data_IF_974762249836
#
_entry.id   IF_974762249836
#
_cell.length_a   1.000
_cell.length_b   1.000
_cell.length_c   1.000
_cell.angle_alpha   90.00
_cell.angle_beta   90.00
_cell.angle_gamma   90.00
#
_symmetry.space_group_name_H-M   'P 1'
#
loop_
_entity.id
_entity.type
_entity.pdbx_description
1 polymer ?
#
# COMPACT_ATOMS: atom_id res chain seq x y z
N UNK A 1 -13.31 -8.04 29.00
CA UNK A 1 -13.04 -7.79 27.57
C UNK A 1 -11.35 -7.52 27.52
N UNK A 2 -10.80 -8.76 27.10
CA UNK A 2 -9.42 -8.34 27.06
C UNK A 2 -9.13 -7.22 25.84
N UNK A 3 -8.54 -6.36 25.68
CA UNK A 3 -8.27 -5.25 25.15
C UNK A 3 -6.85 -5.97 24.21
N UNK A 4 -6.95 -6.71 23.07
CA UNK A 4 -5.84 -7.08 22.50
C UNK A 4 -5.11 -5.89 21.99
N UNK A 5 -3.44 -5.53 22.66
CA UNK A 5 -2.72 -4.60 22.83
C UNK A 5 -2.22 -5.17 21.35
N UNK A 6 -2.91 -4.49 20.22
CA UNK A 6 -2.44 -4.33 18.60
C UNK A 6 -1.32 -3.97 18.69
N UNK A 7 0.04 -4.80 18.25
CA UNK A 7 1.45 -4.13 18.31
C UNK A 7 1.29 -2.94 17.15
N UNK A 8 1.63 -1.62 17.71
CA UNK A 8 1.80 -0.81 17.09
C UNK A 8 3.23 -0.81 16.23
N UNK A 9 3.24 -0.74 14.97
CA UNK A 9 4.40 -0.53 14.25
C UNK A 9 4.56 0.87 13.66
N UNK A 10 6.00 0.73 13.38
CA UNK A 10 6.12 2.01 12.66
C UNK A 10 5.88 2.08 11.31
N UNK A 11 5.98 2.51 10.22
CA UNK A 11 5.59 2.01 8.90
C UNK A 11 6.19 2.97 8.19
N UNK A 12 6.68 2.92 6.97
CA UNK A 12 7.40 4.29 5.98
C UNK A 12 6.60 3.69 4.43
N UNK A 13 6.31 4.61 3.94
CA UNK A 13 5.76 4.43 2.67
C UNK A 13 6.24 5.12 1.37
N UNK A 14 6.24 4.12 0.98
CA UNK A 14 7.14 4.42 -0.70
C UNK A 14 5.67 4.37 -2.11
N UNK A 15 6.12 5.63 -2.77
CA UNK A 15 4.99 6.35 -3.98
C UNK A 15 3.79 6.47 -3.33
N UNK A 16 3.68 7.32 -1.94
CA UNK A 16 2.78 7.01 -1.16
C UNK A 16 1.53 7.95 -1.44
N UNK A 17 1.41 8.74 -2.92
CA UNK A 17 0.26 9.35 -3.29
C UNK A 17 -0.23 10.23 -2.10
N UNK A 18 -1.86 10.69 -2.54
CA UNK A 18 -2.35 11.34 -1.75
C UNK A 18 -2.46 10.66 -0.36
N UNK A 19 -1.61 9.71 0.38
CA UNK A 19 -2.05 9.19 1.81
C UNK A 19 -2.59 7.89 2.27
N UNK A 20 -3.56 7.60 0.86
CA UNK A 20 -4.26 5.98 1.42
C UNK A 20 -3.65 4.78 1.63
N UNK A 21 -2.47 4.58 1.40
CA UNK A 21 -1.70 3.49 2.67
C UNK A 21 -1.40 4.36 4.10
N UNK A 22 -1.23 5.51 4.11
CA UNK A 22 -1.29 6.22 5.70
C UNK A 22 -2.20 6.03 6.26
N UNK A 23 -3.64 6.33 5.46
CA UNK A 23 -5.04 6.47 6.04
C UNK A 23 -5.41 5.15 6.68
N UNK A 24 -4.66 3.88 6.04
CA UNK A 24 -5.04 2.47 6.20
C UNK A 24 -3.65 2.01 7.75
N UNK A 25 -3.30 2.29 7.99
CA UNK A 25 -1.89 2.56 8.62
C UNK A 25 -3.20 3.49 10.49
N UNK A 26 -3.64 4.74 9.82
CA UNK A 26 -4.15 4.86 11.24
C UNK A 26 -5.92 3.57 11.45
N UNK A 27 -6.02 3.29 10.49
CA UNK A 27 -7.00 2.50 10.89
C UNK A 27 -6.62 1.07 11.55
N UNK A 28 -5.10 0.61 11.11
CA UNK A 28 -4.56 -0.44 11.68
C UNK A 28 -4.07 0.13 13.14
N UNK A 29 -3.98 1.46 13.79
CA UNK A 29 -3.45 1.70 14.67
C UNK A 29 -1.70 1.55 14.74
N UNK A 30 -1.50 1.78 13.66
CA UNK A 30 0.30 1.79 13.35
C UNK A 30 0.72 3.52 13.51
N UNK A 31 1.80 3.36 13.28
CA UNK A 31 2.50 4.71 13.18
C UNK A 31 3.17 5.03 12.08
N UNK A 32 2.87 5.65 10.96
CA UNK A 32 3.65 6.57 10.10
C UNK A 32 4.74 7.25 10.31
N UNK A 33 6.03 6.78 10.11
CA UNK A 33 7.10 7.88 10.21
C UNK A 33 7.80 8.21 9.60
N UNK A 34 7.17 7.81 8.29
CA UNK A 34 8.03 8.69 6.86
C UNK A 34 7.29 8.30 5.68
N UNK A 35 7.84 9.17 4.37
CA UNK A 35 7.02 8.71 3.19
C UNK A 35 7.97 9.17 2.28
N UNK A 36 7.58 8.53 0.77
CA UNK A 36 8.51 8.84 -0.08
C UNK A 36 7.13 9.60 -1.39
N UNK A 37 7.21 10.67 -1.78
CA UNK A 37 6.51 10.34 -3.20
C UNK A 37 7.03 12.22 -4.51
N UNK A 38 7.10 11.09 -5.50
CA UNK A 38 7.78 12.20 -6.63
C UNK A 38 6.77 13.29 -6.74
N UNK A 39 5.45 12.85 -7.12
CA UNK A 39 4.38 14.37 -7.56
C UNK A 39 4.18 15.23 -6.74
N UNK A 40 4.79 16.28 -7.44
CA UNK A 40 4.00 17.33 -6.47
C UNK A 40 2.98 17.70 -5.98
N UNK A 41 1.63 17.76 -6.41
CA UNK A 41 0.58 17.88 -5.94
C UNK A 41 0.06 16.68 -4.63
N UNK A 42 0.16 15.20 -4.92
CA UNK A 42 -0.02 14.09 -3.81
C UNK A 42 1.15 14.78 -2.67
N UNK A 43 1.90 14.97 -2.48
CA UNK A 43 3.17 15.67 -1.50
C UNK A 43 2.42 16.74 -1.37
N UNK A 44 1.93 17.98 -1.37
CA UNK A 44 1.27 18.84 -1.17
C UNK A 44 0.17 18.32 -0.30
N UNK A 45 -0.48 17.63 -0.84
CA UNK A 45 -1.99 17.16 -0.18
C UNK A 45 -1.57 16.36 1.04
N UNK A 46 -0.71 15.50 1.70
CA UNK A 46 0.17 15.08 2.77
C UNK A 46 0.66 16.45 3.45
N UNK A 47 1.46 17.23 3.28
CA UNK A 47 2.04 18.36 3.79
C UNK A 47 0.69 19.02 4.23
N UNK A 48 -0.43 19.57 3.43
CA UNK A 48 -1.37 20.10 4.18
C UNK A 48 -2.33 19.29 4.74
N UNK A 49 -2.35 17.62 5.23
CA UNK A 49 -3.55 16.69 6.04
C UNK A 49 -2.26 16.86 7.23
N UNK A 50 -0.92 16.96 7.11
CA UNK A 50 0.07 16.90 8.50
C UNK A 50 -0.32 18.42 9.04
N UNK A 51 -0.65 19.67 8.76
CA UNK A 51 -0.51 20.70 8.82
C UNK A 51 -1.98 20.89 9.58
N UNK A 52 -3.03 20.43 8.92
CA UNK A 52 -4.51 20.04 9.41
C UNK A 52 -4.71 19.12 10.47
N UNK A 53 -3.34 18.23 11.08
CA UNK A 53 -3.23 17.61 12.62
C UNK A 53 -4.06 16.14 11.87
N UNK A 54 -4.41 16.10 10.82
CA UNK A 54 -4.89 14.88 10.44
C UNK A 54 -3.97 13.54 10.23
N UNK A 55 -2.84 14.10 9.86
CA UNK A 55 -1.51 13.14 9.53
C UNK A 55 -0.69 13.84 10.49
N UNK A 56 0.41 12.76 11.63
CA UNK A 56 1.16 12.77 12.20
C UNK A 56 2.32 13.52 11.22
N UNK A 57 3.12 14.41 11.81
CA UNK A 57 4.55 14.83 11.57
C UNK A 57 5.09 13.67 11.38
N UNK A 58 5.82 13.56 10.07
CA UNK A 58 7.12 13.10 9.37
C UNK A 58 7.79 13.31 8.34
N UNK A 59 9.26 12.82 7.88
CA UNK A 59 9.91 13.68 6.79
C UNK A 59 8.85 12.78 5.65
N UNK A 60 9.06 14.10 4.35
CA UNK A 60 8.38 13.01 3.40
C UNK A 60 9.63 13.02 2.00
N UNK A 61 10.05 12.29 1.21
CA UNK A 61 11.39 11.85 0.44
C UNK A 61 10.44 12.61 -0.86
N UNK A 62 11.15 13.15 -1.62
CA UNK A 62 10.63 13.62 -2.83
C UNK A 62 10.84 12.23 -3.74
N UNK A 63 12.27 11.81 -4.15
CA UNK A 63 12.72 10.68 -5.20
C UNK A 63 13.15 9.37 -4.52
N UNK A 64 12.47 8.29 -4.79
CA UNK A 64 12.45 7.21 -4.37
C UNK A 64 14.39 6.75 -4.93
N UNK A 65 14.72 7.02 -6.01
CA UNK A 65 16.16 6.66 -6.47
C UNK A 65 17.03 7.37 -5.22
N UNK A 66 17.06 8.58 -5.03
CA UNK A 66 17.80 8.96 -4.04
C UNK A 66 17.73 8.85 -2.53
N UNK A 67 16.70 8.43 -2.07
CA UNK A 67 16.20 7.67 -0.74
C UNK A 67 17.29 6.93 0.01
N UNK A 68 18.02 7.24 0.87
CA UNK A 68 19.16 6.49 1.75
C UNK A 68 18.17 5.63 2.92
N UNK A 69 17.74 4.52 2.26
CA UNK A 69 17.37 3.71 3.40
C UNK A 69 18.28 3.48 4.58
N UNK A 70 19.34 3.74 4.36
CA UNK A 70 20.64 3.06 5.93
C UNK A 70 19.86 3.79 7.07
N UNK A 71 19.74 4.78 7.07
CA UNK A 71 19.40 5.40 8.73
C UNK A 71 18.15 4.99 9.28
N UNK A 72 17.10 4.39 8.43
CA UNK A 72 15.93 4.12 8.75
C UNK A 72 15.66 2.59 9.53
N UNK A 73 17.20 1.99 9.17
CA UNK A 73 17.34 0.45 9.98
C UNK A 73 17.30 0.53 11.21
N UNK A 74 15.95 -0.60 11.54
CA UNK A 74 15.88 -0.77 12.83
C UNK A 74 14.91 -0.07 13.03
N UNK A 75 14.67 0.90 12.26
CA UNK A 75 13.36 1.77 13.18
C UNK A 75 12.00 1.65 12.60
N UNK A 76 12.16 1.37 11.34
CA UNK A 76 11.10 1.19 10.69
C UNK A 76 10.39 -0.84 10.05
N UNK A 77 9.79 -0.99 11.14
CA UNK A 77 8.84 -2.02 11.26
C UNK A 77 8.03 -2.82 10.12
N UNK A 78 7.56 -1.90 8.92
CA UNK A 78 6.71 -1.91 7.69
C UNK A 78 7.09 -1.10 6.64
N UNK A 79 7.90 -1.80 5.60
CA UNK A 79 7.94 -0.81 4.38
C UNK A 79 6.61 -0.76 3.63
N UNK A 80 6.13 0.41 3.32
CA UNK A 80 4.76 0.12 2.61
C UNK A 80 4.86 0.47 1.14
N UNK A 81 4.13 0.89 0.33
CA UNK A 81 4.19 1.12 -1.39
C UNK A 81 3.51 0.71 -2.36
N UNK A 82 2.91 1.00 -3.05
CA UNK A 82 2.55 0.53 -4.06
C UNK A 82 3.17 1.12 -5.61
N UNK A 83 3.94 0.30 -5.82
CA UNK A 83 5.09 0.68 -7.14
C UNK A 83 4.33 1.02 -8.22
N UNK A 84 4.67 1.80 -9.08
CA UNK A 84 4.00 2.00 -10.37
C UNK A 84 4.03 0.43 -11.47
N UNK A 85 3.10 0.38 -11.84
CA UNK A 85 3.08 -0.45 -13.08
C UNK A 85 2.63 -0.69 -14.31
N UNK A 86 3.28 0.83 -14.87
CA UNK A 86 2.62 1.21 -16.30
C UNK A 86 3.32 -0.21 -17.42
N UNK A 87 4.20 -1.00 -17.04
CA UNK A 87 4.41 -2.14 -17.94
C UNK A 87 3.84 -3.43 -17.63
N UNK A 88 2.88 -3.26 -16.83
CA UNK A 88 2.41 -4.59 -16.00
C UNK A 88 0.34 -4.03 -16.74
N UNK A 89 0.43 -3.30 -16.49
CA UNK A 89 -1.04 -2.39 -16.79
C UNK A 89 -1.52 -3.31 -18.28
N UNK A 90 -2.90 -3.32 -18.55
CA UNK A 90 -3.62 -3.90 -19.91
C UNK A 90 -3.27 -2.27 -20.78
N UNK A 91 -3.32 -1.35 -20.49
CA UNK A 91 -2.74 0.06 -21.04
C UNK A 91 -1.70 0.46 -21.33
N UNK A 92 -0.79 -0.62 -20.74
CA UNK A 92 0.95 -0.33 -21.02
C UNK A 92 1.30 -1.48 -22.20
N UNK A 93 2.91 -0.75 -22.69
CA UNK A 93 3.51 -1.57 -23.86
C UNK A 93 3.34 -2.81 -23.34
N UNK A 94 2.97 -3.83 -22.42
CA UNK A 94 2.85 -5.18 -22.14
C UNK A 94 4.22 -6.02 -21.54
N UNK A 95 5.79 -4.71 -21.62
CA UNK A 95 6.78 -5.00 -21.12
C UNK A 95 7.23 -6.06 -19.72
N UNK A 96 6.34 -5.59 -18.73
CA UNK A 96 6.73 -6.81 -17.51
C UNK A 96 7.13 -6.35 -17.18
N UNK A 97 7.97 -6.23 -15.95
CA UNK A 97 8.54 -5.57 -14.81
C UNK A 97 10.10 -5.99 -15.22
N UNK A 98 10.73 -6.08 -16.16
CA UNK A 98 11.77 -6.24 -16.93
C UNK A 98 12.04 -4.80 -18.21
N UNK A 99 10.74 -3.61 -18.03
CA UNK A 99 10.57 -2.27 -18.55
C UNK A 99 11.40 -1.40 -18.09
N UNK A 100 12.31 -0.27 -18.86
CA UNK A 100 12.54 0.93 -17.64
C UNK A 100 11.64 1.61 -16.64
N UNK A 101 9.88 1.33 -16.70
CA UNK A 101 9.33 2.47 -15.67
C UNK A 101 9.32 1.21 -14.40
N UNK A 102 9.75 0.02 -14.55
CA UNK A 102 9.31 -0.72 -13.52
C UNK A 102 10.71 -1.33 -12.92
N UNK A 103 11.57 -0.66 -12.99
CA UNK A 103 13.03 0.08 -12.21
C UNK A 103 12.99 0.29 -11.24
N UNK A 104 11.67 0.56 -10.98
CA UNK A 104 10.82 1.44 -9.42
C UNK A 104 10.66 0.14 -8.59
N UNK A 105 10.60 -1.09 -8.75
CA UNK A 105 10.73 -2.14 -8.13
C UNK A 105 12.53 -2.39 -7.41
N UNK A 106 12.91 -2.65 -8.59
CA UNK A 106 14.84 -2.37 -7.86
C UNK A 106 14.87 -1.48 -6.96
N UNK A 107 14.59 -0.04 -7.17
CA UNK A 107 14.49 0.62 -5.67
C UNK A 107 13.79 0.18 -4.16
N UNK A 108 12.43 0.01 -4.53
CA UNK A 108 12.06 -0.75 -3.42
C UNK A 108 13.00 -2.17 -3.32
N UNK A 109 13.14 -2.91 -3.63
CA UNK A 109 14.64 -4.34 -2.86
C UNK A 109 15.44 -3.55 -2.95
N UNK A 110 16.15 -2.71 -3.07
CA UNK A 110 17.66 -1.90 -3.12
C UNK A 110 17.27 -1.01 -1.30
N UNK A 111 15.74 -0.64 -1.07
CA UNK A 111 15.88 -0.25 0.10
C UNK A 111 14.96 -1.14 1.06
N UNK A 112 14.59 -2.19 0.61
CA UNK A 112 13.99 -3.15 1.61
C UNK A 112 15.35 -3.73 2.34
N UNK A 113 16.62 -4.25 1.63
CA UNK A 113 18.13 -4.68 2.13
C UNK A 113 18.32 -3.27 2.42
N UNK A 114 18.78 -2.11 2.74
CA UNK A 114 19.13 -1.10 3.05
C UNK A 114 18.35 -1.05 4.80
N UNK A 115 17.17 -0.93 4.53
CA UNK A 115 15.69 -0.80 6.00
C UNK A 115 16.12 -1.84 6.57
N UNK A 116 15.78 -3.14 5.53
CA UNK A 116 15.73 -4.08 6.66
C UNK A 116 14.36 -4.52 7.69
N UNK A 117 13.16 -3.78 6.89
CA UNK A 117 11.93 -4.35 7.72
C UNK A 117 11.32 -5.62 8.11
N UNK A 118 10.73 -5.16 9.21
CA UNK A 118 10.30 -6.75 10.08
C UNK A 118 9.11 -7.54 8.37
N UNK A 119 7.94 -6.14 7.60
CA UNK A 119 7.39 -6.59 6.98
C UNK A 119 7.93 -5.80 5.74
N UNK A 120 7.49 -6.28 4.75
CA UNK A 120 7.40 -5.53 3.71
C UNK A 120 5.50 -5.65 2.81
N UNK A 121 5.24 -4.57 2.68
CA UNK A 121 3.79 -4.48 2.58
C UNK A 121 3.86 -3.70 1.10
N UNK A 122 3.55 -4.63 -0.34
CA UNK A 122 3.62 -3.86 -1.58
C UNK A 122 2.38 -4.33 -2.37
N UNK A 123 1.75 -3.31 -2.99
CA UNK A 123 0.33 -2.85 -3.65
C UNK A 123 0.98 -3.02 -5.07
N UNK A 124 -0.09 -4.03 -5.81
CA UNK A 124 -0.40 -3.82 -7.13
C UNK A 124 -1.45 -4.01 -8.04
N UNK A 125 -1.76 -4.06 -9.61
CA UNK A 125 -2.52 -4.54 -10.08
C UNK A 125 -2.18 -5.72 -10.10
N UNK A 126 -3.95 -6.46 -10.23
CA UNK A 126 -3.89 -8.02 -10.37
C UNK A 126 -3.10 -8.26 -11.43
N UNK A 127 -2.71 -7.93 -12.43
CA UNK A 127 -1.88 -8.56 -13.75
C UNK A 127 -0.41 -8.79 -13.62
N UNK A 128 0.10 -8.53 -11.95
CA UNK A 128 1.17 -8.41 -11.56
C UNK A 128 1.33 -10.25 -11.42
N UNK A 129 0.43 -10.80 -10.92
CA UNK A 129 0.55 -12.24 -11.23
C UNK A 129 1.16 -12.79 -12.19
N UNK A 130 0.41 -12.83 -13.31
CA UNK A 130 0.97 -13.34 -14.69
C UNK A 130 1.89 -12.78 -15.28
N UNK A 131 2.95 -11.19 -15.06
CA UNK A 131 3.37 -10.77 -15.21
C UNK A 131 4.73 -10.26 -14.48
N UNK A 132 5.15 -10.46 -13.57
CA UNK A 132 6.18 -10.08 -12.82
C UNK A 132 6.11 -10.51 -10.97
N UNK A 133 5.33 -11.08 -10.64
CA UNK A 133 4.79 -11.72 -9.29
C UNK A 133 5.68 -12.43 -8.68
N UNK A 134 6.64 -13.41 -10.18
CA UNK A 134 8.21 -14.11 -9.79
C UNK A 134 8.84 -13.51 -9.64
N UNK A 135 9.01 -12.58 -10.17
CA UNK A 135 10.56 -11.78 -9.77
C UNK A 135 10.35 -11.06 -8.66
N UNK A 136 9.21 -10.62 -8.33
CA UNK A 136 8.99 -10.21 -6.92
C UNK A 136 8.92 -10.95 -5.98
N UNK A 137 8.74 -11.93 -5.86
CA UNK A 137 8.85 -13.00 -4.86
C UNK A 137 9.97 -13.55 -5.00
N UNK A 138 11.15 -14.30 -5.89
CA UNK A 138 12.65 -14.21 -6.03
C UNK A 138 13.23 -13.47 -5.38
N UNK A 139 12.89 -11.91 -6.01
CA UNK A 139 13.77 -10.89 -4.73
C UNK A 139 13.70 -10.36 -3.63
N UNK A 140 12.72 -10.72 -2.88
CA UNK A 140 12.11 -10.77 -1.14
C UNK A 140 12.82 -12.08 -1.19
N UNK A 141 12.75 -13.25 -1.29
CA UNK A 141 13.54 -14.39 -1.01
C UNK A 141 14.92 -14.41 -1.12
N UNK A 142 15.31 -13.80 -1.77
CA UNK A 142 16.71 -13.65 -2.03
C UNK A 142 17.60 -12.57 -0.84
N UNK A 143 16.36 -11.38 -0.66
CA UNK A 143 16.96 -10.87 0.35
C UNK A 143 16.36 -11.31 2.07
N UNK A 144 16.05 -12.83 1.63
CA UNK A 144 15.52 -13.52 3.10
C UNK A 144 14.22 -13.17 3.69
N UNK A 145 13.17 -13.21 2.83
CA UNK A 145 11.82 -12.62 3.38
C UNK A 145 10.87 -14.30 2.76
N UNK A 146 10.36 -14.63 3.39
CA UNK A 146 9.28 -15.39 2.93
C UNK A 146 7.89 -14.41 2.59
N UNK A 147 7.00 -14.60 1.76
CA UNK A 147 5.91 -14.06 1.25
C UNK A 147 4.32 -14.27 0.95
N UNK A 148 3.06 -13.90 1.63
CA UNK A 148 1.89 -14.59 1.16
C UNK A 148 1.73 -13.03 0.56
N UNK A 149 0.58 -13.43 -0.59
CA UNK A 149 -0.28 -12.39 -1.51
C UNK A 149 -1.67 -13.25 -1.56
N UNK A 150 -2.48 -11.96 -2.32
CA UNK A 150 -3.81 -11.99 -2.44
C UNK A 150 -4.02 -10.85 -3.32
N UNK A 151 -5.24 -11.22 -3.54
CA UNK A 151 -6.38 -9.93 -4.20
C UNK A 151 -7.35 -9.91 -3.55
N UNK A 152 -7.61 -8.70 -3.49
CA UNK A 152 -8.82 -8.09 -2.49
C UNK A 152 -8.67 -6.56 -3.36
N UNK A 153 -10.00 -6.39 -3.65
CA UNK A 153 -10.80 -4.86 -4.60
C UNK A 153 -11.97 -4.15 -3.23
N UNK A 154 -11.91 -3.01 -3.70
CA UNK A 154 -12.71 -1.77 -2.97
C UNK A 154 -14.87 -2.63 -2.69
N UNK A 155 -14.86 -3.52 -3.68
CA UNK A 155 -16.30 -4.31 -3.47
C UNK A 155 -16.34 -5.10 -1.62
N UNK A 156 -14.69 -5.86 -2.01
CA UNK A 156 -14.74 -6.61 -1.02
C UNK A 156 -14.70 -6.21 0.55
N UNK A 157 -14.71 -4.82 0.69
CA UNK A 157 -14.66 -3.88 1.70
C UNK A 157 -15.74 -2.92 2.07
N UNK A 158 -16.92 -3.43 0.74
CA UNK A 158 -18.07 -2.71 0.85
C UNK A 158 -18.44 -1.39 -0.32
N UNK A 159 -17.22 -0.85 -0.65
CA UNK A 159 -17.23 0.14 -1.80
C UNK A 159 -18.49 -0.04 -3.07
N UNK A 160 -19.10 0.61 -3.55
CA UNK A 160 -19.72 0.36 -4.82
C UNK A 160 -19.08 -0.03 -5.95
N UNK A 161 -17.79 0.19 -5.79
CA UNK A 161 -16.46 0.15 -6.91
C UNK A 161 -15.57 -1.22 -7.05
N UNK A 162 -15.13 -1.80 -8.00
CA UNK A 162 -14.48 -3.11 -7.86
C UNK A 162 -12.96 -3.07 -7.78
N UNK A 163 -12.45 -1.75 -7.96
CA UNK A 163 -11.02 -2.06 -7.90
C UNK A 163 -9.98 -2.63 -6.97
N UNK A 164 -9.94 -3.99 -8.29
CA UNK A 164 -9.04 -4.68 -7.46
C UNK A 164 -8.10 -4.96 -7.56
N UNK A 165 -6.87 -5.33 -6.58
CA UNK A 165 -5.30 -4.90 -6.38
C UNK A 165 -4.97 -6.13 -5.81
N UNK A 166 -3.68 -6.56 -6.26
CA UNK A 166 -2.94 -7.45 -5.51
C UNK A 166 -2.42 -7.15 -4.69
N UNK A 167 -2.02 -7.47 -3.08
CA UNK A 167 -1.43 -7.13 -2.20
C UNK A 167 -0.53 -8.38 -1.59
N UNK A 168 0.92 -8.06 -1.27
CA UNK A 168 2.31 -9.22 -0.86
C UNK A 168 2.14 -8.45 0.27
N UNK A 169 2.69 -9.11 1.07
CA UNK A 169 2.93 -8.78 2.36
C UNK A 169 4.11 -9.95 2.73
N UNK A 170 5.37 -9.80 2.88
CA UNK A 170 6.59 -10.22 3.12
C UNK A 170 6.91 -9.96 4.54
N UNK A 171 7.44 -11.34 5.28
CA UNK A 171 8.03 -11.11 6.30
C UNK A 171 9.07 -11.80 6.62
N UNK A 172 10.42 -11.04 7.66
CA UNK A 172 11.56 -11.86 7.36
C UNK A 172 11.67 -12.61 7.62
N UNK A 173 12.55 -13.95 7.25
CA UNK A 173 12.34 -15.21 7.54
C UNK A 173 13.27 -15.63 8.83
N UNK A 174 12.09 -15.81 10.11
CA UNK A 174 13.02 -16.77 11.41
C UNK A 174 14.05 -17.65 10.82
N UNK A 175 15.60 -17.43 11.20
CA UNK A 175 16.24 -18.56 11.32
C UNK A 175 15.41 -20.68 11.59
N UNK A 176 15.30 -21.18 10.86
CA UNK A 176 15.04 -22.56 11.87
C UNK A 176 13.45 -22.85 11.33
N UNK A 177 12.87 -21.96 10.77
CA UNK A 177 11.36 -22.63 10.69
C UNK A 177 11.76 -23.17 8.84
N UNK A 178 11.11 -23.86 8.62
CA UNK A 178 11.03 -24.75 7.29
C UNK A 178 10.30 -23.86 6.17
N UNK A 179 10.57 -23.75 4.96
CA UNK A 179 9.96 -22.97 4.13
C UNK A 179 8.68 -24.05 3.15
N UNK A 180 7.52 -23.45 4.59
CA UNK A 180 5.92 -23.32 4.33
C UNK A 180 5.94 -22.91 3.14
N UNK A 181 5.53 -23.47 1.62
CA UNK A 181 5.05 -22.22 0.55
C UNK A 181 4.03 -22.25 1.07
N UNK A 182 3.15 -21.54 1.30
CA UNK A 182 1.92 -20.67 1.20
C UNK A 182 1.42 -20.77 0.35
N UNK A 183 0.48 -21.42 -0.36
CA UNK A 183 -0.13 -20.72 -1.67
C UNK A 183 -0.75 -19.59 -1.47
N UNK A 184 -0.60 -18.44 -2.53
CA UNK A 184 -1.71 -17.31 -2.57
C UNK A 184 -2.93 -17.90 -2.13
N UNK A 185 -3.54 -16.58 -1.34
CA UNK A 185 -5.16 -17.04 -0.81
C UNK A 185 -6.19 -16.37 -1.98
N UNK A 186 -7.03 -16.99 -2.75
CA UNK A 186 -7.87 -16.92 -3.82
C UNK A 186 -9.16 -15.79 -2.81
N UNK A 187 -9.24 -15.13 -3.96
CA UNK A 187 -10.56 -14.09 -3.39
C UNK A 187 -11.89 -15.06 -3.08
N UNK A 188 -12.53 -16.06 -2.69
CA UNK A 188 -12.95 -17.16 -2.26
C UNK A 188 -12.52 -16.34 -0.84
N UNK A 189 -11.35 -17.01 -0.79
CA UNK A 189 -11.18 -17.01 1.20
C UNK A 189 -11.09 -16.05 1.56
N UNK A 190 -10.95 -14.81 0.71
CA UNK A 190 -10.67 -13.64 1.40
C UNK A 190 -11.83 -12.91 1.99
N UNK A 191 -13.12 -13.30 0.49
CA UNK A 191 -14.71 -12.96 0.88
C UNK A 191 -15.43 -13.66 1.87
N UNK A 192 -14.55 -14.68 2.06
CA UNK A 192 -15.79 -15.61 3.70
C UNK A 192 -14.99 -14.63 4.94
N UNK A 193 -14.43 -13.64 5.31
CA UNK A 193 -14.15 -12.98 6.46
C UNK A 193 -14.93 -11.48 6.64
N UNK A 194 -15.54 -11.43 7.23
CA UNK A 194 -16.45 -10.22 7.53
C UNK A 194 -15.71 -9.58 7.90
N UNK A 195 -15.46 -8.02 7.08
CA UNK A 195 -15.38 -6.51 7.54
C UNK A 195 -16.26 -6.62 8.77
N UNK A 196 -15.64 -5.85 9.88
CA UNK A 196 -16.13 -5.53 11.26
C UNK A 196 -17.66 -4.58 10.54
N UNK A 197 -18.50 -4.69 11.27
CA UNK A 197 -20.34 -3.66 10.43
C UNK A 197 -20.20 -2.22 10.70
N UNK A 198 -18.94 -1.65 11.39
CA UNK A 198 -18.73 -0.46 11.73
C UNK A 198 -18.09 -0.19 10.77
N UNK A 199 -17.40 -0.80 9.91
CA UNK A 199 -16.55 0.05 8.65
C UNK A 199 -17.38 0.11 7.77
N UNK A 200 -18.65 -0.87 7.22
CA UNK A 200 -19.74 -0.73 6.32
C UNK A 200 -20.55 0.29 6.16
N UNK A 201 -20.80 0.68 7.51
CA UNK A 201 -22.28 1.61 7.52
C UNK A 201 -22.15 2.92 7.69
N UNK A 202 -21.19 3.86 7.79
CA UNK A 202 -20.67 5.44 8.10
C UNK A 202 -19.68 5.23 6.86
N UNK A 203 -18.85 5.06 6.42
CA UNK A 203 -17.49 5.71 5.73
C UNK A 203 -17.75 6.33 4.44
N UNK A 204 -18.92 4.92 3.45
CA UNK A 204 -18.87 5.12 1.92
C UNK A 204 -20.03 6.36 1.65
N UNK A 205 -21.29 6.38 2.80
CA UNK A 205 -22.22 7.57 2.39
C UNK A 205 -22.00 8.78 2.70
N UNK A 206 -21.26 9.05 3.71
CA UNK A 206 -20.43 10.75 3.57
C UNK A 206 -19.35 10.96 2.47
N UNK A 207 -18.73 10.15 2.24
CA UNK A 207 -17.85 10.47 0.97
C UNK A 207 -18.19 10.60 -0.11
N UNK A 208 -19.76 9.78 -0.64
CA UNK A 208 -20.17 10.07 -1.83
C UNK A 208 -20.78 11.28 -1.78
N UNK A 209 -21.23 11.89 -0.53
CA UNK A 209 -21.90 12.68 -0.88
C UNK A 209 -20.69 14.01 -0.58
N UNK A 210 -19.64 13.90 -0.92
CA UNK A 210 -18.44 14.81 -0.80
C UNK A 210 -18.05 14.99 -2.28
N UNK A 211 -17.66 13.79 -2.99
CA UNK A 211 -17.70 14.05 -4.07
C UNK A 211 -18.26 14.57 -5.37
N UNK A 212 -20.12 14.12 -4.93
CA UNK A 212 -21.14 14.74 -5.57
C UNK A 212 -21.23 16.41 -5.38
N UNK A 213 -20.58 16.83 -4.09
CA UNK A 213 -20.62 18.74 -3.94
C UNK A 213 -19.54 18.96 -4.60
N UNK A 214 -18.82 18.51 -5.81
CA UNK A 214 -17.31 19.14 -6.22
C UNK A 214 -18.11 19.30 -7.61
N UNK A 215 -19.33 19.10 -7.95
CA UNK A 215 -19.61 19.51 -9.47
C UNK A 215 -20.35 20.76 -9.18
N UNK A 216 -20.98 21.41 -8.00
CA UNK A 216 -21.21 22.65 -8.15
C UNK A 216 -20.17 23.96 -8.20
N UNK A 217 -19.73 23.93 -9.44
CA UNK A 217 -18.76 24.85 -9.72
C UNK A 217 -17.77 25.39 -8.78
N UNK A 218 -16.14 26.00 -9.69
CA UNK A 218 -15.00 26.36 -9.59
C UNK A 218 -14.02 25.68 -8.46
N UNK A 219 -13.62 24.53 -9.08
CA UNK A 219 -12.18 24.36 -8.53
C UNK A 219 -11.89 24.19 -10.12
N UNK A 220 -10.94 24.98 -10.61
CA UNK A 220 -10.20 24.99 -11.96
C UNK A 220 -10.07 23.70 -12.59
N UNK A 221 -10.53 23.92 -13.65
CA UNK A 221 -9.85 22.35 -14.42
C UNK A 221 -8.85 21.86 -14.31
N UNK A 222 -7.61 22.38 -14.45
CA UNK A 222 -6.14 21.93 -13.65
C UNK A 222 -6.45 21.32 -12.27
N UNK A 223 -7.25 21.84 -11.31
CA UNK A 223 -6.88 21.02 -9.79
C UNK A 223 -7.93 20.00 -10.35
N UNK A 224 -8.78 19.66 -10.84
CA UNK A 224 -9.75 18.68 -10.56
C UNK A 224 -8.78 17.35 -11.98
N UNK A 225 -8.03 17.73 -12.91
CA UNK A 225 -7.37 16.52 -13.60
C UNK A 225 -6.09 16.09 -12.15
N UNK A 226 -5.49 16.93 -11.33
CA UNK A 226 -4.93 16.41 -10.48
C UNK A 226 -5.37 15.75 -9.46
N UNK A 227 -6.49 16.32 -8.67
CA UNK A 227 -7.06 15.08 -7.81
C UNK A 227 -7.57 13.67 -8.36
N UNK A 228 -8.20 13.57 -9.56
CA UNK A 228 -8.55 12.09 -10.08
C UNK A 228 -7.65 11.60 -10.49
N UNK A 229 -6.68 12.29 -10.69
CA UNK A 229 -5.12 11.30 -10.91
C UNK A 229 -4.30 10.78 -9.59
N UNK A 230 -4.92 11.79 -8.62
CA UNK A 230 -4.06 10.97 -7.15
C UNK A 230 -4.74 10.43 -7.05
N UNK A 231 -6.40 10.10 -6.86
CA UNK A 231 -7.45 9.41 -6.24
C UNK A 231 -7.38 8.16 -7.48
N UNK A 232 -7.18 7.94 -8.53
CA UNK A 232 -7.10 7.11 -9.21
C UNK A 232 -5.58 6.71 -9.24
N UNK A 233 -4.59 6.64 -8.49
CA UNK A 233 -3.20 5.84 -8.74
C UNK A 233 -3.26 5.93 -7.39
N UNK A 234 -4.48 6.20 -5.85
CA UNK A 234 -4.25 6.06 -4.16
C UNK A 234 -4.36 4.61 -4.71
N UNK A 235 -4.23 3.98 -3.23
CA UNK A 235 -4.61 2.71 -2.09
C UNK A 235 -6.16 3.13 -1.61
N UNK A 236 -7.03 2.30 -1.72
CA UNK A 236 -8.02 2.50 -0.99
C UNK A 236 -7.62 1.92 0.50
N UNK A 237 -8.04 2.86 1.85
CA UNK A 237 -7.52 2.58 3.05
C UNK A 237 -8.01 1.47 3.71
N UNK A 238 -9.28 1.13 3.13
CA UNK A 238 -10.17 0.02 4.09
C UNK A 238 -9.39 -1.34 3.24
N UNK A 239 -8.98 -1.28 2.35
CA UNK A 239 -8.44 -2.75 1.21
C UNK A 239 -7.23 -2.52 1.96
N UNK A 240 -6.53 -1.99 2.26
CA UNK A 240 -5.14 -1.75 2.58
C UNK A 240 -5.26 -2.67 4.17
N UNK A 241 -6.17 -2.05 5.21
CA UNK A 241 -5.91 -2.52 6.46
C UNK A 241 -6.60 -4.22 6.25
N UNK A 242 -7.66 -4.21 5.39
CA UNK A 242 -7.89 -5.34 5.45
C UNK A 242 -7.12 -6.24 4.79
N UNK A 243 -6.11 -5.76 3.74
CA UNK A 243 -4.96 -7.00 3.19
C UNK A 243 -4.34 -7.47 4.00
N UNK A 244 -4.07 -5.93 4.94
CA UNK A 244 -2.68 -6.21 6.07
C UNK A 244 -3.04 -7.26 6.73
N UNK A 245 -4.58 -7.12 7.45
CA UNK A 245 -4.82 -8.13 8.74
C UNK A 245 -4.76 -9.77 8.26
N UNK A 246 -5.53 -9.71 7.22
CA UNK A 246 -5.93 -10.87 7.00
C UNK A 246 -4.49 -11.62 6.44
N UNK A 247 -3.29 -10.99 5.73
CA UNK A 247 -2.03 -11.60 5.33
C UNK A 247 -1.02 -11.87 6.27
N UNK A 248 -0.68 -10.79 7.50
CA UNK A 248 -0.39 -10.73 8.82
C UNK A 248 -0.90 -11.45 10.20
N UNK A 249 -1.99 -12.10 9.70
CA UNK A 249 -2.51 -13.34 10.24
C UNK A 249 -1.21 -14.18 11.40
N UNK A 250 -1.32 -14.42 12.25
CA UNK A 250 -0.04 -15.23 12.77
C UNK A 250 0.99 -15.13 12.98
N UNK A 251 1.61 -13.88 12.26
CA UNK A 251 2.35 -12.97 12.23
C UNK A 251 3.20 -12.16 13.49
N UNK A 252 2.16 -11.08 14.09
CA UNK A 252 2.26 -10.22 14.94
C UNK A 252 1.54 -10.79 15.78
#
# INVERSE_FOLDING_TARGET
>A
MAYNTRTRLNTFHLFSGAGGGILADILLGHNPIGACEIEPYPRDVLLARQRDGHLPNFPIWDDVCTLDGTPWRGTVDVLCGGFPCQDISAAGKGAGISGERSGLWKEYARLIGEMRPRFVFAENSPLLRTRGLGVVLEDLAALGYNARWGVLGARDVGAPHKRDRMWVLAYAARKGLERQRQPGKSRQEWAGRKCSQEVREGFWEDSISEVARMDDGMADRVDRAKRFKAIGNGQVPQCAAMAFSILSEGLI
#
